data_IF_839811631767
#
_entry.id   IF_839811631767
#
_cell.length_a   1.000
_cell.length_b   1.000
_cell.length_c   1.000
_cell.angle_alpha   90.00
_cell.angle_beta   90.00
_cell.angle_gamma   90.00
#
_symmetry.space_group_name_H-M   'P 1'
#
loop_
_entity.id
_entity.type
_entity.pdbx_description
1 polymer ?
#
# COMPACT_ATOMS: atom_id res chain seq x y z
N UNK A 1 -49.37 -3.51 -4.87
CA UNK A 1 -48.30 -3.40 -4.68
C UNK A 1 -47.96 -2.02 -4.06
N UNK A 2 -48.36 -1.68 -2.87
CA UNK A 2 -48.26 -0.70 -1.83
C UNK A 2 -47.36 -0.40 -0.66
N UNK A 3 -47.16 -1.75 0.01
CA UNK A 3 -46.23 -2.45 1.40
C UNK A 3 -44.87 -2.27 0.72
N UNK A 4 -44.52 -2.99 -0.41
CA UNK A 4 -43.24 -3.50 -0.84
C UNK A 4 -42.67 -1.82 -1.33
N UNK A 5 -43.38 -0.99 -2.00
CA UNK A 5 -42.72 0.26 -2.17
C UNK A 5 -42.82 1.01 -0.69
N UNK A 6 -43.38 1.36 0.45
CA UNK A 6 -42.98 1.60 1.82
C UNK A 6 -41.57 0.78 2.01
N UNK A 7 -41.67 -0.30 2.42
CA UNK A 7 -40.78 -0.86 3.08
C UNK A 7 -38.83 -0.45 1.67
N UNK A 8 -39.47 -0.48 0.48
CA UNK A 8 -38.52 -0.19 -0.31
C UNK A 8 -37.67 1.43 0.31
N UNK A 9 -38.59 2.29 0.58
CA UNK A 9 -39.10 3.76 0.57
C UNK A 9 -38.07 4.09 2.08
N UNK A 10 -38.17 2.97 2.98
CA UNK A 10 -37.53 2.76 4.04
C UNK A 10 -36.09 2.36 4.29
N UNK A 11 -35.82 1.07 3.18
CA UNK A 11 -34.59 0.91 3.37
C UNK A 11 -33.54 1.95 2.52
N UNK A 12 -34.35 2.37 0.85
CA UNK A 12 -33.30 3.72 0.69
C UNK A 12 -32.78 5.15 1.69
N UNK A 13 -34.42 5.38 2.70
CA UNK A 13 -33.56 6.04 3.70
C UNK A 13 -32.62 5.87 4.50
N UNK A 14 -32.31 4.85 4.90
CA UNK A 14 -30.94 4.23 5.49
C UNK A 14 -29.83 3.77 4.83
N UNK A 15 -30.13 4.18 3.42
CA UNK A 15 -29.02 3.67 2.58
C UNK A 15 -27.77 5.03 2.18
N UNK A 16 -27.65 5.30 3.66
CA UNK A 16 -26.38 6.20 3.92
C UNK A 16 -25.31 5.43 4.48
N UNK A 17 -24.12 5.93 3.97
CA UNK A 17 -22.64 5.67 4.81
C UNK A 17 -23.23 5.96 6.37
N UNK A 18 -23.88 5.18 7.32
CA UNK A 18 -24.31 5.78 8.55
C UNK A 18 -22.79 5.47 9.59
N UNK A 19 -21.76 6.37 9.17
CA UNK A 19 -20.36 6.30 9.55
C UNK A 19 -20.94 7.89 10.44
N UNK A 20 -20.94 7.75 11.56
CA UNK A 20 -20.44 8.83 12.66
C UNK A 20 -19.92 9.31 12.67
N UNK A 21 -20.00 10.79 12.24
CA UNK A 21 -19.09 11.99 12.09
C UNK A 21 -18.07 12.07 12.78
N UNK A 22 -17.72 11.90 14.42
CA UNK A 22 -16.95 11.45 15.16
C UNK A 22 -15.71 10.84 14.24
N UNK A 23 -16.30 9.66 13.68
CA UNK A 23 -15.10 8.86 13.55
C UNK A 23 -14.22 9.26 12.46
N UNK A 24 -14.68 10.92 11.57
CA UNK A 24 -14.34 11.41 10.34
C UNK A 24 -12.45 11.49 10.85
N UNK A 25 -12.24 12.02 12.19
CA UNK A 25 -10.85 12.17 12.16
C UNK A 25 -9.81 10.99 11.84
N UNK A 26 -10.54 9.75 12.85
CA UNK A 26 -9.63 8.89 12.42
C UNK A 26 -9.78 8.38 10.90
N UNK A 27 -10.68 8.21 10.21
CA UNK A 27 -10.69 7.80 8.96
C UNK A 27 -9.79 8.58 7.84
N UNK A 28 -9.65 10.05 7.93
CA UNK A 28 -8.74 11.13 7.83
C UNK A 28 -7.53 10.62 8.08
N UNK A 29 -6.91 10.40 9.13
CA UNK A 29 -5.66 10.06 9.98
C UNK A 29 -5.23 8.22 8.54
N UNK A 30 -6.12 7.69 8.95
CA UNK A 30 -5.97 6.82 7.88
C UNK A 30 -5.76 6.89 6.91
N UNK A 31 -6.16 7.41 5.90
CA UNK A 31 -6.40 8.34 4.54
C UNK A 31 -4.94 8.94 4.42
N UNK A 32 -4.78 9.85 5.29
CA UNK A 32 -3.03 10.18 5.52
C UNK A 32 -1.93 9.26 5.40
N UNK A 33 -1.78 8.06 6.33
CA UNK A 33 -1.14 7.06 6.61
C UNK A 33 -1.25 6.47 5.46
N UNK A 34 -2.39 6.42 4.47
CA UNK A 34 -1.93 4.93 3.32
C UNK A 34 -1.86 6.20 2.19
N UNK A 35 -2.03 7.24 2.07
CA UNK A 35 -1.45 8.05 0.86
C UNK A 35 0.16 8.43 1.24
N UNK A 36 0.33 8.77 2.28
CA UNK A 36 1.91 9.41 2.49
C UNK A 36 2.87 7.37 2.46
N UNK A 37 2.07 6.59 2.96
CA UNK A 37 3.13 5.15 2.94
C UNK A 37 3.18 5.08 1.50
N UNK A 38 1.87 5.16 0.52
CA UNK A 38 2.20 4.69 -0.69
C UNK A 38 2.92 5.46 -1.90
N UNK A 39 3.25 7.00 -1.37
CA UNK A 39 3.58 7.96 -2.00
C UNK A 39 5.46 7.42 -1.87
N UNK A 40 5.82 7.67 -0.32
CA UNK A 40 7.17 7.33 0.04
C UNK A 40 7.78 5.72 -0.67
N UNK A 41 6.83 5.17 -0.42
CA UNK A 41 7.45 4.05 -1.00
C UNK A 41 7.48 3.71 -2.31
N UNK A 42 6.38 4.33 -3.51
CA UNK A 42 6.56 4.83 -4.69
C UNK A 42 8.13 5.55 -5.08
N UNK A 43 8.39 6.65 -4.21
CA UNK A 43 9.41 7.05 -4.56
C UNK A 43 10.58 6.61 -4.48
N UNK A 44 10.61 6.12 -3.50
CA UNK A 44 11.80 5.32 -2.65
C UNK A 44 12.16 3.51 -3.57
N UNK A 45 11.28 3.43 -4.08
CA UNK A 45 11.40 1.68 -5.52
C UNK A 45 11.78 2.70 -6.54
N UNK A 46 11.32 3.96 -7.25
CA UNK A 46 11.13 4.55 -8.62
C UNK A 46 12.68 5.35 -8.48
N UNK A 47 12.72 6.11 -7.10
CA UNK A 47 14.01 7.53 -7.78
C UNK A 47 15.29 7.21 -6.60
N UNK A 48 15.13 5.85 -5.75
CA UNK A 48 16.23 5.78 -5.10
C UNK A 48 17.19 4.74 -5.52
N UNK A 49 18.54 4.84 -6.05
CA UNK A 49 19.41 3.94 -6.45
C UNK A 49 20.18 3.17 -6.04
N UNK A 50 19.57 3.64 -4.70
CA UNK A 50 20.14 2.56 -3.29
C UNK A 50 19.87 1.16 -3.48
N UNK A 51 18.51 1.34 -3.88
CA UNK A 51 17.84 0.05 -4.24
C UNK A 51 18.15 -0.99 -5.38
N UNK A 52 18.39 -2.51 -5.26
CA UNK A 52 19.24 -3.82 -6.14
C UNK A 52 18.28 -3.95 -6.63
N UNK A 53 16.98 -3.40 -6.35
CA UNK A 53 15.35 -3.73 -7.43
C UNK A 53 15.59 -3.51 -8.80
N UNK A 54 15.87 -2.45 -8.67
CA UNK A 54 15.33 -1.72 -10.08
C UNK A 54 16.70 -1.58 -10.79
N UNK A 55 17.61 -1.58 -10.64
CA UNK A 55 18.96 -1.37 -11.79
C UNK A 55 20.05 -0.96 -11.64
N UNK A 56 20.66 -1.91 -10.34
CA UNK A 56 21.28 -1.72 -9.69
C UNK A 56 22.05 -3.26 -8.92
N UNK A 57 22.67 -4.14 -10.08
CA UNK A 57 22.71 -5.78 -10.58
C UNK A 57 24.30 -5.69 -9.20
N UNK A 58 25.17 -4.57 -9.38
CA UNK A 58 26.45 -4.46 -8.84
C UNK A 58 26.67 -4.19 -7.54
N UNK A 59 24.84 -3.87 -6.82
CA UNK A 59 25.08 -4.00 -5.29
C UNK A 59 24.94 -5.16 -4.71
N UNK A 60 24.77 -5.94 -5.24
CA UNK A 60 25.02 -7.26 -4.91
C UNK A 60 26.38 -8.07 -5.02
N UNK A 61 26.66 -8.44 -3.23
CA UNK A 61 27.62 -9.12 -2.91
C UNK A 61 27.84 -10.48 -3.73
N UNK A 62 27.17 -10.80 -4.24
CA UNK A 62 27.39 -11.89 -5.28
C UNK A 62 28.74 -12.51 -5.78
N UNK A 63 29.21 -11.01 -6.30
CA UNK A 63 30.40 -11.13 -7.01
C UNK A 63 31.72 -11.54 -5.59
N UNK A 64 31.40 -10.78 -4.61
CA UNK A 64 32.59 -11.21 -3.57
C UNK A 64 32.06 -12.90 -2.88
N UNK A 65 31.12 -13.50 -2.97
CA UNK A 65 31.02 -14.69 -2.51
C UNK A 65 31.31 -15.64 -3.43
N UNK A 66 31.09 -15.39 -4.80
CA UNK A 66 31.45 -15.99 -6.40
C UNK A 66 33.28 -16.16 -6.36
N UNK A 67 33.80 -15.23 -5.63
CA UNK A 67 35.00 -14.90 -5.77
C UNK A 67 35.74 -15.88 -4.78
N UNK A 68 34.57 -15.77 -3.56
CA UNK A 68 35.61 -16.29 -2.23
C UNK A 68 35.41 -18.00 -2.81
N UNK A 69 34.21 -18.26 -2.94
CA UNK A 69 34.03 -19.86 -3.59
C UNK A 69 34.90 -20.23 -4.84
N UNK A 70 35.43 -19.42 -5.14
CA UNK A 70 36.16 -19.76 -6.67
C UNK A 70 37.40 -20.42 -5.33
N UNK A 71 38.26 -19.43 -4.96
CA UNK A 71 39.62 -19.27 -4.39
C UNK A 71 39.35 -20.34 -3.10
N UNK A 72 38.37 -20.98 -2.65
CA UNK A 72 38.53 -21.96 -1.57
C UNK A 72 38.37 -23.23 -2.36
N UNK A 73 38.41 -23.87 -3.57
CA UNK A 73 38.20 -24.22 -4.22
C UNK A 73 39.89 -25.31 -4.86
N UNK A 74 40.46 -24.59 -4.72
CA UNK A 74 41.73 -24.80 -4.73
C UNK A 74 42.79 -24.68 -3.88
#
# INVERSE_FOLDING_TARGET
>A
MRAAQLLLNQAKKGSGLGIPVELTPLFFAMGLALASGTYFTYKKFMYDDSLRVTKNPQLSDLDRVLTESAEKKD
#
